data_IF_110972607095
#
_entry.id   IF_110972607095
#
_cell.length_a   1.000
_cell.length_b   1.000
_cell.length_c   1.000
_cell.angle_alpha   90.00
_cell.angle_beta   90.00
_cell.angle_gamma   90.00
#
_symmetry.space_group_name_H-M   'P 1'
#
loop_
_entity.id
_entity.type
_entity.pdbx_description
1 polymer ?
#
# COMPACT_ATOMS: atom_id res chain seq x y z
N UNK A 1 -9.75 -17.90 11.33
CA UNK A 1 -8.87 -17.26 10.66
C UNK A 1 -8.13 -16.18 10.47
N UNK A 2 -6.81 -16.00 10.06
CA UNK A 2 -5.20 -15.51 10.40
C UNK A 2 -5.11 -14.57 9.44
N UNK A 3 -4.53 -13.41 9.55
CA UNK A 3 -3.67 -12.13 8.91
C UNK A 3 -3.03 -11.70 8.90
N UNK A 4 -1.91 -11.39 8.23
CA UNK A 4 -0.80 -10.05 8.27
C UNK A 4 -1.56 -8.95 7.88
N UNK A 5 -0.80 -7.82 8.80
CA UNK A 5 -1.01 -6.68 8.34
C UNK A 5 0.42 -5.72 8.12
N UNK A 6 0.46 -5.37 6.88
CA UNK A 6 2.08 -4.73 6.72
C UNK A 6 1.82 -3.58 6.58
N UNK A 7 2.58 -2.95 7.55
CA UNK A 7 2.25 -1.14 7.27
C UNK A 7 4.02 -0.31 7.16
N UNK A 8 3.97 -0.28 5.98
CA UNK A 8 5.18 1.02 6.23
C UNK A 8 5.50 2.25 6.51
N UNK A 9 6.56 2.59 7.22
CA UNK A 9 6.27 3.50 8.76
C UNK A 9 7.98 4.26 7.90
N UNK A 10 7.53 5.94 7.14
CA UNK A 10 8.56 6.97 7.24
C UNK A 10 8.26 8.17 7.99
N UNK A 11 8.99 8.86 9.23
CA UNK A 11 8.58 10.16 9.76
C UNK A 11 7.25 10.61 10.24
N UNK A 12 6.40 9.00 10.87
CA UNK A 12 5.15 8.91 11.18
C UNK A 12 5.21 9.33 12.49
N UNK A 13 5.97 9.86 13.50
CA UNK A 13 5.65 9.96 14.49
C UNK A 13 4.40 10.74 15.10
N UNK A 14 3.98 11.74 14.37
CA UNK A 14 2.77 12.43 14.84
C UNK A 14 1.87 11.84 15.23
N UNK A 15 1.83 10.58 14.26
CA UNK A 15 0.37 9.69 14.13
C UNK A 15 0.31 8.13 14.65
N UNK A 16 1.53 7.36 14.33
CA UNK A 16 1.99 6.50 14.30
C UNK A 16 1.29 5.71 15.56
N UNK A 17 1.86 6.07 16.71
CA UNK A 17 0.85 5.14 17.91
C UNK A 17 -0.41 5.32 18.45
N UNK A 18 -1.08 6.30 17.71
CA UNK A 18 -3.04 6.01 17.93
C UNK A 18 -3.00 5.37 16.84
N UNK A 19 -2.89 5.53 15.69
CA UNK A 19 -3.33 4.56 14.49
C UNK A 19 -3.21 2.86 15.00
N UNK A 20 -1.72 2.78 15.12
CA UNK A 20 -1.42 1.43 15.44
C UNK A 20 -2.29 0.97 16.89
N UNK A 21 -2.87 1.64 17.76
CA UNK A 21 -3.66 1.32 18.69
C UNK A 21 -4.97 1.22 18.18
N UNK A 22 -5.75 2.31 17.49
CA UNK A 22 -7.00 2.04 16.90
C UNK A 22 -7.06 0.94 16.02
N UNK A 23 -6.21 0.53 15.22
CA UNK A 23 -5.85 -0.50 14.04
C UNK A 23 -6.08 -2.06 15.15
N UNK A 24 -5.48 -2.06 16.15
CA UNK A 24 -5.01 -2.99 16.99
C UNK A 24 -6.42 -3.66 17.78
N UNK A 25 -7.54 -2.43 18.40
CA UNK A 25 -8.60 -2.61 18.92
C UNK A 25 -9.65 -2.96 17.80
N UNK A 26 -9.49 -2.54 16.74
CA UNK A 26 -10.62 -2.66 15.84
C UNK A 26 -10.27 -4.41 15.30
N UNK A 27 -9.58 -4.98 14.48
CA UNK A 27 -9.02 -6.12 14.31
C UNK A 27 -9.26 -7.45 15.48
N UNK A 28 -8.84 -6.77 17.15
CA UNK A 28 -9.46 -7.99 17.97
C UNK A 28 -10.91 -7.89 18.28
N UNK A 29 -12.02 -6.84 17.87
CA UNK A 29 -13.10 -7.07 17.43
C UNK A 29 -13.89 -7.68 16.53
N UNK A 30 -12.89 -8.31 15.17
CA UNK A 30 -13.07 -8.99 14.48
C UNK A 30 -13.20 -10.03 15.03
N UNK A 31 -12.50 -10.52 15.98
CA UNK A 31 -12.09 -11.85 16.31
C UNK A 31 -10.98 -12.79 15.31
N UNK A 32 -9.94 -12.07 14.48
CA UNK A 32 -9.02 -12.73 13.49
C UNK A 32 -8.03 -12.92 14.49
N UNK A 33 -7.77 -13.76 14.40
CA UNK A 33 -5.82 -14.13 14.82
C UNK A 33 -4.59 -12.89 13.71
N UNK A 34 -4.42 -12.64 14.21
CA UNK A 34 -3.43 -11.74 13.60
C UNK A 34 -1.91 -11.21 13.77
N UNK A 35 -1.26 -10.48 12.75
CA UNK A 35 0.25 -9.81 13.39
C UNK A 35 0.25 -8.49 12.50
N UNK A 36 1.01 -7.69 12.89
CA UNK A 36 1.10 -6.49 12.29
C UNK A 36 2.89 -6.71 12.24
N UNK A 37 3.06 -6.33 10.90
CA UNK A 37 4.36 -6.05 10.67
C UNK A 37 4.86 -4.26 10.45
N UNK A 38 5.50 -3.75 11.62
CA UNK A 38 5.61 -2.69 10.84
C UNK A 38 7.26 -2.42 10.46
N UNK A 39 7.39 -1.60 9.68
CA UNK A 39 8.39 -1.47 8.76
C UNK A 39 9.16 -0.13 8.48
N UNK A 40 10.01 0.31 9.57
CA UNK A 40 10.50 1.56 9.26
C UNK A 40 11.47 1.48 8.25
N UNK A 41 11.51 2.41 7.44
CA UNK A 41 12.32 2.45 6.04
C UNK A 41 12.90 4.48 6.62
N UNK A 42 14.08 4.07 7.97
CA UNK A 42 14.80 4.51 8.29
C UNK A 42 14.62 5.78 8.57
N UNK A 43 13.57 5.85 9.80
CA UNK A 43 12.61 7.38 9.78
C UNK A 43 13.75 8.19 10.44
N UNK A 44 14.05 9.66 10.73
CA UNK A 44 14.81 10.29 11.27
C UNK A 44 14.48 11.35 12.43
N UNK A 45 12.69 10.71 12.43
CA UNK A 45 12.06 11.19 14.06
C UNK A 45 11.82 9.82 14.46
N UNK A 46 11.12 10.25 15.66
CA UNK A 46 10.55 9.04 16.64
C UNK A 46 10.01 7.82 16.45
N UNK A 47 9.62 7.80 14.94
CA UNK A 47 8.41 6.73 14.10
C UNK A 47 9.51 5.51 15.14
N UNK A 48 10.69 5.13 15.03
CA UNK A 48 10.97 3.99 14.98
C UNK A 48 11.46 3.66 16.88
N UNK A 49 11.32 4.13 17.32
CA UNK A 49 11.46 4.61 19.23
C UNK A 49 10.01 4.14 19.45
N UNK A 50 8.99 4.62 18.71
CA UNK A 50 8.04 4.74 18.86
C UNK A 50 6.94 3.05 18.74
N UNK A 51 7.63 2.56 17.46
CA UNK A 51 7.31 1.33 17.17
C UNK A 51 7.66 0.25 17.78
N UNK A 52 9.07 0.38 18.13
CA UNK A 52 9.84 -0.42 19.01
C UNK A 52 9.07 -0.71 20.35
N UNK A 53 9.10 0.37 21.15
CA UNK A 53 7.95 0.50 22.62
C UNK A 53 6.75 -0.36 22.08
N UNK A 54 5.63 -0.73 21.16
CA UNK A 54 4.98 -0.82 20.74
C UNK A 54 4.85 -2.30 20.60
N UNK A 55 6.23 -3.35 19.91
CA UNK A 55 6.83 -4.15 19.66
C UNK A 55 6.96 -5.43 21.44
N UNK A 56 7.22 -4.33 21.77
CA UNK A 56 7.79 -4.86 23.08
C UNK A 56 6.43 -5.15 24.05
N UNK A 57 5.78 -4.00 24.22
CA UNK A 57 4.22 -4.20 24.33
C UNK A 57 3.44 -4.99 24.42
N UNK A 58 3.35 -5.66 23.03
CA UNK A 58 2.33 -6.40 22.15
C UNK A 58 3.02 -7.65 21.42
N UNK A 59 2.80 -9.15 21.81
CA UNK A 59 3.67 -9.91 21.36
C UNK A 59 2.94 -10.26 19.73
N UNK A 60 1.94 -9.90 19.33
CA UNK A 60 1.54 -9.65 17.91
C UNK A 60 2.10 -8.45 16.74
N UNK A 61 3.31 -7.93 17.40
CA UNK A 61 3.51 -6.66 16.84
C UNK A 61 5.24 -6.96 16.09
N UNK A 62 5.34 -7.48 15.75
CA UNK A 62 6.75 -7.16 14.56
C UNK A 62 7.32 -6.13 13.99
N UNK A 63 8.87 -5.86 13.85
CA UNK A 63 9.65 -4.43 13.75
C UNK A 63 10.61 -4.76 13.31
N UNK A 64 10.42 -4.48 11.44
CA UNK A 64 11.49 -4.42 10.72
C UNK A 64 12.50 -2.75 10.88
N UNK A 65 13.77 -3.05 10.86
CA UNK A 65 14.38 -1.39 10.28
C UNK A 65 15.03 -1.61 9.36
N UNK A 66 14.87 -0.56 8.26
CA UNK A 66 15.72 -0.65 7.10
C UNK A 66 17.03 0.40 7.71
N UNK A 67 18.37 -0.06 7.30
CA UNK A 67 19.53 0.74 7.56
C UNK A 67 19.40 1.95 6.75
N UNK A 68 18.86 2.23 5.20
CA UNK A 68 18.31 3.28 4.53
C UNK A 68 17.33 3.58 4.14
N UNK A 69 17.12 5.26 3.74
CA UNK A 69 15.63 4.69 3.45
C UNK A 69 15.62 4.48 1.77
N UNK A 70 15.14 3.17 1.18
CA UNK A 70 14.65 2.38 0.42
C UNK A 70 13.13 2.35 -0.28
N UNK A 71 12.81 3.29 0.37
CA UNK A 71 11.31 3.83 -0.18
C UNK A 71 10.06 2.74 0.26
N UNK A 72 8.77 2.55 0.16
CA UNK A 72 8.21 2.19 0.37
C UNK A 72 7.99 1.06 -0.27
N UNK A 73 7.87 0.81 -1.99
CA UNK A 73 8.07 -0.56 -2.31
C UNK A 73 9.06 -1.62 -1.46
N UNK A 74 10.06 -1.36 -1.27
CA UNK A 74 11.10 -2.51 -0.71
C UNK A 74 10.60 -2.85 0.55
N UNK A 75 10.16 -1.78 1.53
CA UNK A 75 9.53 -1.98 2.69
C UNK A 75 8.62 -3.02 2.86
N UNK A 76 7.52 -2.71 1.87
CA UNK A 76 6.75 -3.69 1.45
C UNK A 76 6.60 -5.37 1.47
N UNK A 77 7.58 -5.23 0.46
CA UNK A 77 8.08 -6.48 -0.11
C UNK A 77 8.69 -7.21 1.49
N UNK A 78 9.53 -6.29 1.89
CA UNK A 78 9.99 -6.90 2.96
C UNK A 78 9.68 -7.45 4.17
N UNK A 79 8.42 -6.88 4.74
CA UNK A 79 7.51 -7.03 5.42
C UNK A 79 6.59 -8.58 5.28
N UNK A 80 5.91 -8.62 3.67
CA UNK A 80 5.44 -9.83 3.30
C UNK A 80 6.37 -10.70 3.33
N UNK A 81 7.85 -11.03 3.01
CA UNK A 81 8.63 -11.81 2.78
C UNK A 81 7.89 -12.07 4.11
N UNK A 82 8.44 -11.50 5.27
CA UNK A 82 8.79 -12.10 7.00
C UNK A 82 7.38 -12.47 7.53
N UNK A 83 6.31 -12.19 6.54
CA UNK A 83 4.35 -12.38 7.39
C UNK A 83 4.51 -13.71 7.58
N UNK A 84 3.99 -13.98 8.36
CA UNK A 84 3.51 -16.01 8.78
C UNK A 84 2.22 -16.56 8.27
N UNK A 85 1.33 -15.56 7.68
CA UNK A 85 0.05 -15.67 7.36
C UNK A 85 -0.36 -15.23 5.82
N UNK A 86 -1.04 -16.20 5.33
CA UNK A 86 -1.43 -16.16 3.47
C UNK A 86 -2.31 -15.22 3.43
N UNK A 87 -2.98 -14.45 4.17
CA UNK A 87 -3.95 -13.62 3.97
C UNK A 87 -3.32 -12.06 4.62
N UNK A 88 -2.83 -11.63 3.60
CA UNK A 88 -1.92 -10.37 3.56
C UNK A 88 -2.89 -9.25 3.42
N UNK A 89 -2.83 -7.81 4.14
CA UNK A 89 -3.14 -6.50 4.07
C UNK A 89 -2.10 -6.03 4.39
N UNK A 90 -2.43 -5.00 3.18
CA UNK A 90 -1.23 -3.47 3.62
C UNK A 90 -1.96 -2.53 3.42
N UNK A 91 -1.35 -1.41 4.54
CA UNK A 91 -1.95 -0.20 5.05
C UNK A 91 -1.41 1.03 5.08
N UNK A 92 -1.16 1.96 4.90
CA UNK A 92 -0.17 2.93 5.22
C UNK A 92 -0.04 3.50 6.46
N UNK A 93 0.36 3.89 7.16
CA UNK A 93 0.65 4.22 8.41
C UNK A 93 -0.24 5.34 9.32
N UNK A 94 -0.96 6.16 8.37
CA UNK A 94 -2.09 7.38 8.18
C UNK A 94 -3.57 6.57 8.24
N UNK A 95 -3.35 5.39 7.98
CA UNK A 95 -4.77 4.71 8.01
C UNK A 95 -5.46 4.98 6.73
N UNK A 96 -5.57 5.47 5.78
CA UNK A 96 -6.68 5.19 4.62
C UNK A 96 -7.56 4.47 4.44
N UNK A 97 -8.75 5.08 4.27
CA UNK A 97 -9.72 4.27 4.15
C UNK A 97 -9.94 2.89 5.29
N UNK A 98 -9.82 3.23 6.35
CA UNK A 98 -9.99 2.07 7.52
C UNK A 98 -10.83 1.73 7.60
N UNK A 99 -12.10 2.61 7.25
CA UNK A 99 -13.33 2.01 7.38
C UNK A 99 -14.00 0.97 6.62
N UNK A 100 -12.99 0.30 5.56
CA UNK A 100 -12.82 -0.56 4.58
C UNK A 100 -12.56 -1.98 5.08
N UNK A 101 -12.07 -1.48 5.96
CA UNK A 101 -11.06 -2.65 6.02
C UNK A 101 -11.47 -4.13 6.76
N UNK A 102 -12.66 -3.95 7.49
CA UNK A 102 -13.32 -4.98 7.29
C UNK A 102 -13.97 -6.05 5.76
N UNK A 103 -14.32 -5.27 5.19
CA UNK A 103 -14.68 -5.49 3.36
C UNK A 103 -13.59 -5.99 2.98
N UNK A 104 -12.73 -5.66 3.09
CA UNK A 104 -11.37 -6.00 1.89
C UNK A 104 -11.30 -7.61 3.31
N UNK A 105 -10.80 -7.28 4.52
CA UNK A 105 -11.08 -8.95 5.09
C UNK A 105 -11.66 -9.84 4.47
N UNK A 106 -13.36 -9.66 4.73
CA UNK A 106 -13.73 -10.32 4.70
C UNK A 106 -14.04 -10.85 2.66
N UNK A 107 -13.63 -9.82 1.95
CA UNK A 107 -13.71 -9.94 0.25
C UNK A 107 -12.44 -11.31 0.62
N UNK A 108 -11.27 -11.17 0.57
CA UNK A 108 -10.42 -11.77 1.20
C UNK A 108 -10.79 -13.77 0.75
N UNK A 109 -12.37 -13.83 1.43
CA UNK A 109 -12.33 -15.43 1.31
C UNK A 109 -13.07 -15.56 0.37
N UNK A 110 -13.19 -14.96 -0.98
CA UNK A 110 -14.31 -15.08 -2.34
C UNK A 110 -12.72 -14.66 -3.37
N UNK A 111 -12.36 -13.57 -3.32
CA UNK A 111 -10.91 -12.86 -4.19
C UNK A 111 -9.62 -13.04 -4.02
N UNK A 112 -8.63 -13.24 -4.80
CA UNK A 112 -7.34 -13.54 -4.29
C UNK A 112 -6.34 -12.17 -4.16
N UNK A 113 -7.16 -10.49 -5.06
CA UNK A 113 -6.83 -9.46 -4.75
C UNK A 113 -7.86 -8.86 -4.41
N UNK A 114 -7.70 -7.42 -3.33
CA UNK A 114 -9.12 -6.81 -2.98
C UNK A 114 -8.39 -5.35 -2.73
N UNK A 115 -8.92 -4.88 -3.90
CA UNK A 115 -8.23 -3.45 -3.80
C UNK A 115 -9.35 -1.83 -3.26
N UNK A 116 -8.59 -0.76 -2.86
CA UNK A 116 -9.85 0.24 -3.04
C UNK A 116 -9.71 0.91 -4.39
N UNK A 117 -10.48 1.44 -4.92
CA UNK A 117 -10.37 2.04 -6.34
C UNK A 117 -11.06 3.27 -5.88
N UNK A 118 -10.59 4.32 -6.07
CA UNK A 118 -10.77 6.05 -5.90
C UNK A 118 -11.53 6.35 -7.08
N UNK A 119 -11.21 5.96 -8.12
CA UNK A 119 -11.53 6.02 -9.83
C UNK A 119 -12.72 5.16 -10.15
N UNK A 120 -13.63 4.53 -8.96
CA UNK A 120 -14.25 3.70 -9.55
C UNK A 120 -15.67 4.54 -10.13
N UNK A 121 -16.76 4.19 -10.44
CA UNK A 121 -18.39 5.07 -10.80
C UNK A 121 -18.88 5.57 -9.41
N UNK A 122 -18.64 4.61 -8.36
CA UNK A 122 -19.05 5.02 -6.99
C UNK A 122 -18.40 5.73 -6.13
N UNK A 123 -17.03 6.06 -6.39
CA UNK A 123 -16.45 6.76 -5.79
C UNK A 123 -16.44 8.15 -6.09
N UNK A 124 -16.20 8.87 -4.53
CA UNK A 124 -16.55 10.40 -4.86
C UNK A 124 -15.57 10.91 -3.76
N UNK A 125 -14.93 12.06 -4.46
CA UNK A 125 -14.13 13.00 -3.55
C UNK A 125 -15.18 13.63 -2.82
N UNK A 126 -15.28 14.11 -1.47
CA UNK A 126 -16.21 14.59 -0.41
C UNK A 126 -15.61 15.92 0.06
N UNK A 127 -14.58 16.39 -0.30
CA UNK A 127 -14.33 17.67 0.17
C UNK A 127 -13.52 18.35 -1.27
N UNK A 128 -13.89 19.41 -1.13
CA UNK A 128 -13.22 20.82 -2.51
C UNK A 128 -11.66 21.12 -2.05
N UNK A 129 -11.01 20.88 -3.51
CA UNK A 129 -9.68 20.83 -3.52
C UNK A 129 -9.41 22.12 -3.86
N UNK A 130 -8.19 22.36 -3.16
CA UNK A 130 -7.27 23.84 -3.45
C UNK A 130 -6.39 23.46 -4.92
N UNK A 131 -5.94 24.15 -5.07
CA UNK A 131 -4.78 24.13 -6.33
C UNK A 131 -3.91 23.34 -6.34
N UNK A 132 -3.13 23.29 -5.78
CA UNK A 132 -2.15 21.93 -5.24
C UNK A 132 -2.79 20.30 -5.07
N UNK A 133 -4.09 19.78 -4.57
CA UNK A 133 -4.56 19.28 -4.25
C UNK A 133 -5.14 19.14 -5.87
N UNK A 134 -5.50 19.89 -6.89
CA UNK A 134 -6.42 19.53 -7.85
C UNK A 134 -5.24 18.95 -9.60
N UNK A 135 -3.55 19.46 -8.81
CA UNK A 135 -2.46 19.40 -9.42
C UNK A 135 -2.18 17.72 -9.22
N UNK A 136 -2.29 17.68 -7.97
CA UNK A 136 -2.05 16.39 -8.28
C UNK A 136 -3.14 14.77 -8.64
N UNK A 137 -4.18 15.37 -8.44
CA UNK A 137 -5.41 14.89 -8.92
C UNK A 137 -5.10 14.42 -10.61
N UNK A 138 -4.26 15.48 -11.54
CA UNK A 138 -4.30 15.58 -12.95
C UNK A 138 -3.18 14.70 -13.08
N UNK A 139 -2.02 14.97 -12.31
CA UNK A 139 -0.66 14.04 -12.53
C UNK A 139 -0.84 12.52 -12.60
N UNK A 140 -1.82 12.35 -11.40
CA UNK A 140 -2.41 11.07 -10.79
C UNK A 140 -2.92 10.43 -11.91
N UNK A 141 -4.20 10.96 -12.37
CA UNK A 141 -5.03 10.57 -13.79
C UNK A 141 -4.12 10.46 -15.20
N UNK A 142 -3.18 10.87 -15.53
CA UNK A 142 -2.24 10.93 -16.28
C UNK A 142 -1.23 9.36 -16.14
N UNK A 143 -0.61 9.98 -15.24
CA UNK A 143 -0.31 8.34 -14.79
C UNK A 143 -0.61 6.86 -14.73
N UNK A 144 -1.82 7.09 -13.96
CA UNK A 144 -2.96 6.12 -14.30
C UNK A 144 -3.48 5.68 -15.74
N UNK A 145 -3.26 6.80 -16.25
CA UNK A 145 -3.93 6.53 -18.01
C UNK A 145 -2.68 5.59 -18.89
N UNK A 146 -1.07 6.22 -18.38
CA UNK A 146 -0.27 5.79 -18.63
C UNK A 146 -0.49 4.29 -18.40
N UNK A 147 -0.56 4.07 -17.70
CA UNK A 147 -0.05 2.75 -16.88
C UNK A 147 -1.21 1.97 -17.52
N UNK A 148 -2.34 2.11 -17.26
CA UNK A 148 -3.89 1.66 -18.31
C UNK A 148 -3.67 1.18 -19.61
N UNK A 149 -3.03 2.36 -20.22
CA UNK A 149 -2.67 2.32 -21.77
C UNK A 149 -1.46 1.09 -22.25
N UNK A 150 -0.54 1.15 -21.39
CA UNK A 150 0.61 -0.05 -21.43
C UNK A 150 0.56 -0.63 -21.18
N UNK A 151 0.04 -1.43 -19.97
CA UNK A 151 -0.33 -3.08 -19.70
C UNK A 151 -2.13 -3.32 -19.95
N UNK A 152 -3.16 -2.42 -20.68
CA UNK A 152 -4.56 -3.01 -21.38
C UNK A 152 -5.17 -2.84 -20.05
N UNK A 153 -5.13 -2.39 -18.55
CA UNK A 153 -5.73 -2.58 -17.24
C UNK A 153 -6.59 -2.21 -17.21
N UNK A 154 -7.82 -2.82 -17.02
CA UNK A 154 -9.09 -2.32 -16.67
C UNK A 154 -9.75 -1.67 -15.54
N UNK A 155 -8.76 -1.95 -14.35
CA UNK A 155 -8.46 -1.29 -13.02
C UNK A 155 -8.07 0.09 -13.13
N UNK A 156 -8.74 1.33 -12.72
CA UNK A 156 -8.55 2.38 -13.03
C UNK A 156 -7.62 3.36 -11.70
N UNK A 157 -7.72 2.14 -10.30
CA UNK A 157 -6.71 3.19 -8.87
C UNK A 157 -5.78 2.04 -8.94
N UNK A 158 -4.48 1.93 -9.41
CA UNK A 158 -3.81 1.16 -8.79
C UNK A 158 -2.64 1.32 -7.00
N UNK A 159 -2.62 2.53 -6.94
CA UNK A 159 -2.12 3.41 -6.00
C UNK A 159 -2.57 3.37 -4.77
N UNK A 160 -3.82 2.72 -4.34
CA UNK A 160 -4.55 2.89 -2.65
C UNK A 160 -3.98 2.87 -2.42
N UNK A 161 -4.20 3.15 -0.97
CA UNK A 161 -3.01 2.69 0.19
C UNK A 161 -3.54 2.30 1.05
N UNK A 162 -5.08 1.02 0.54
CA UNK A 162 -5.24 -0.05 1.30
C UNK A 162 -5.58 -1.09 0.54
N UNK A 163 -4.70 -2.54 0.54
CA UNK A 163 -5.27 -3.92 -0.64
C UNK A 163 -4.89 -4.90 0.32
N UNK A 164 -5.71 -5.73 0.20
CA UNK A 164 -5.63 -6.92 0.50
C UNK A 164 -5.33 -7.91 -0.75
N UNK A 165 -4.39 -9.11 0.04
CA UNK A 165 -4.38 -10.09 -1.43
C UNK A 165 -3.91 -11.39 -0.27
N UNK A 166 -4.04 -12.89 -1.18
CA UNK A 166 -3.56 -13.76 -1.10
C UNK A 166 -2.34 -14.17 -1.21
N UNK A 167 -1.24 -14.49 -0.04
CA UNK A 167 0.30 -14.19 -0.71
C UNK A 167 0.60 -15.35 -1.25
N UNK A 168 1.31 -15.42 -2.60
CA UNK A 168 1.54 -16.14 -3.68
C UNK A 168 2.98 -17.28 -2.67
N UNK A 169 2.55 -18.96 -2.75
CA UNK A 169 3.78 -19.39 -2.18
C UNK A 169 4.69 -19.09 -2.84
N UNK A 170 5.06 -18.82 -4.25
CA UNK A 170 6.62 -18.43 -4.39
C UNK A 170 6.84 -17.33 -4.11
N UNK A 171 6.05 -16.36 -3.33
CA UNK A 171 6.29 -14.99 -3.18
C UNK A 171 7.90 -14.23 -2.91
N UNK A 172 8.26 -15.13 -2.24
CA UNK A 172 10.04 -14.86 -1.92
C UNK A 172 11.02 -14.91 -3.34
N UNK A 173 10.42 -15.56 -4.21
CA UNK A 173 10.92 -15.93 -5.58
C UNK A 173 10.67 -14.46 -6.48
N UNK A 174 9.78 -13.73 -6.31
CA UNK A 174 9.00 -13.22 -6.91
C UNK A 174 9.82 -11.68 -7.17
N UNK A 175 10.56 -11.34 -8.62
CA UNK A 175 11.68 -9.89 -8.47
C UNK A 175 10.65 -8.70 -9.12
N UNK A 176 11.05 -7.96 -8.24
CA UNK A 176 10.02 -6.47 -8.54
C UNK A 176 10.74 -5.62 -9.18
N UNK A 177 10.81 -4.84 -10.04
CA UNK A 177 11.73 -3.32 -10.46
C UNK A 177 11.46 -2.27 -9.64
N UNK A 178 10.03 -2.44 -9.10
CA UNK A 178 10.00 -1.37 -8.15
C UNK A 178 10.51 -1.02 -6.81
N UNK A 179 11.61 -0.06 -6.78
CA UNK A 179 11.89 0.31 -5.50
C UNK A 179 11.56 1.21 -4.65
N UNK A 180 10.78 1.90 -5.28
CA UNK A 180 10.37 3.12 -4.11
C UNK A 180 8.48 3.00 -4.68
N UNK A 181 7.93 3.44 -5.40
CA UNK A 181 6.85 3.80 -5.97
C UNK A 181 5.65 2.83 -6.08
N UNK A 182 6.05 1.80 -7.49
CA UNK A 182 5.09 1.22 -8.37
C UNK A 182 5.18 -0.41 -7.68
N UNK A 183 5.33 -1.08 -6.15
CA UNK A 183 5.47 -2.08 -6.19
C UNK A 183 3.78 -2.73 -5.68
N UNK A 184 2.89 -1.90 -5.81
CA UNK A 184 1.27 -1.56 -5.65
C UNK A 184 0.96 -1.88 -7.42
N UNK A 185 1.45 -1.57 -8.39
CA UNK A 185 1.35 -2.02 -9.56
C UNK A 185 1.77 -3.08 -10.10
N UNK A 186 2.81 -3.32 -9.84
CA UNK A 186 3.54 -4.51 -10.03
C UNK A 186 2.78 -5.70 -9.57
N UNK A 187 2.71 -5.85 -8.30
CA UNK A 187 1.52 -6.42 -7.61
C UNK A 187 -0.09 -7.00 -8.20
N UNK A 188 -0.46 -5.72 -8.87
CA UNK A 188 -1.76 -5.66 -9.47
C UNK A 188 -1.32 -6.76 -10.57
N UNK A 189 -0.55 -6.54 -11.76
CA UNK A 189 0.20 -6.81 -12.54
C UNK A 189 -0.09 -8.38 -12.34
N UNK A 190 1.16 -8.72 -11.46
CA UNK A 190 1.45 -10.67 -10.89
C UNK A 190 0.09 -10.94 -10.90
N UNK A 191 -0.94 -10.68 -10.43
CA UNK A 191 -2.27 -11.22 -10.20
C UNK A 191 -2.96 -11.20 -11.14
N UNK A 192 -3.09 -10.31 -11.94
CA UNK A 192 -3.94 -10.25 -13.85
C UNK A 192 -3.28 -11.42 -14.84
N UNK A 193 -1.68 -11.50 -14.74
CA UNK A 193 -1.15 -12.07 -15.53
C UNK A 193 -1.22 -13.51 -14.90
N UNK A 194 -1.73 -14.05 -13.46
CA UNK A 194 -1.82 -15.33 -13.48
C UNK A 194 -3.35 -15.31 -12.93
N UNK A 195 -4.06 -14.80 -13.85
CA UNK A 195 -5.74 -14.93 -14.06
C UNK A 195 -6.48 -15.05 -12.71
N UNK A 196 -5.86 -14.21 -11.90
CA UNK A 196 -6.90 -14.25 -10.20
C UNK A 196 -8.05 -13.56 -10.37
N UNK A 197 -8.40 -13.84 -9.33
CA UNK A 197 -9.86 -13.12 -8.62
C UNK A 197 -9.74 -11.72 -8.22
N UNK A 198 -9.88 -10.26 -9.18
CA UNK A 198 -9.67 -9.30 -8.17
C UNK A 198 -11.18 -8.79 -8.01
N UNK A 199 -11.26 -8.29 -7.14
CA UNK A 199 -12.67 -7.05 -6.30
C UNK A 199 -11.86 -5.80 -6.29
N UNK A 200 -12.51 -4.31 -6.90
CA UNK A 200 -12.52 -3.25 -6.38
C UNK A 200 -13.84 -2.35 -5.64
N UNK A 201 -13.22 -2.25 -4.37
CA UNK A 201 -13.99 -1.31 -3.52
C UNK A 201 -14.11 -0.07 -4.20
N UNK A 202 -15.40 0.75 -3.85
CA UNK A 202 -15.67 2.11 -3.92
C UNK A 202 -15.46 2.81 -2.61
N UNK A 203 -15.01 3.88 -2.97
CA UNK A 203 -14.93 4.90 -1.57
C UNK A 203 -15.61 6.51 -1.65
N UNK A 204 -15.65 7.09 -0.44
CA UNK A 204 -15.57 8.26 -0.28
C UNK A 204 -14.18 8.49 0.56
N UNK A 205 -13.49 9.46 -0.74
CA UNK A 205 -12.19 10.03 0.21
C UNK A 205 -12.36 11.05 0.43
N UNK A 206 -11.01 12.00 0.66
CA UNK A 206 -10.25 13.59 0.75
C UNK A 206 -8.80 13.19 0.26
N UNK A 207 -8.50 13.54 -0.74
CA UNK A 207 -7.29 14.43 -1.20
C UNK A 207 -6.69 14.44 0.22
N UNK A 208 -5.62 14.30 0.70
CA UNK A 208 -4.52 14.73 1.32
C UNK A 208 -3.78 15.88 1.09
N UNK A 209 -3.73 17.11 2.25
CA UNK A 209 -3.43 18.34 2.45
C UNK A 209 -1.80 18.00 1.88
N UNK A 210 -0.92 17.02 2.61
CA UNK A 210 0.31 17.07 2.97
C UNK A 210 0.67 15.61 1.80
N UNK A 211 1.45 15.40 1.01
CA UNK A 211 1.96 14.33 0.79
C UNK A 211 3.54 14.18 0.88
N UNK A 212 4.19 13.15 1.12
CA UNK A 212 5.61 12.82 0.79
C UNK A 212 6.37 11.98 -0.67
N UNK A 213 5.67 12.69 -1.40
CA UNK A 213 5.80 13.24 -2.69
C UNK A 213 5.09 14.83 -2.95
N UNK A 214 6.60 15.64 -2.53
CA UNK A 214 6.61 17.00 -3.08
C UNK A 214 6.55 16.94 -5.09
N UNK A 215 5.98 17.57 -5.47
CA UNK A 215 5.67 17.79 -7.08
C UNK A 215 6.51 18.70 -7.48
N UNK A 216 7.54 19.18 -6.88
CA UNK A 216 8.23 20.58 -7.34
C UNK A 216 9.31 19.75 -6.83
N UNK A 217 9.89 18.54 -6.21
CA UNK A 217 11.14 17.70 -6.46
C UNK A 217 11.28 17.00 -7.59
N UNK A 218 11.88 18.11 -7.98
CA UNK A 218 12.53 17.41 -9.55
C UNK A 218 13.32 15.86 -9.57
N UNK A 219 14.21 15.90 -8.48
CA UNK A 219 14.85 14.43 -8.42
C UNK A 219 13.69 13.40 -8.01
N UNK A 220 12.95 13.29 -7.01
CA UNK A 220 11.86 12.77 -7.03
C UNK A 220 11.10 12.17 -7.81
N UNK A 221 10.90 12.94 -9.05
CA UNK A 221 9.51 13.15 -9.97
C UNK A 221 10.50 12.17 -10.91
N UNK A 222 11.86 12.63 -11.43
CA UNK A 222 13.03 11.82 -12.37
C UNK A 222 12.42 10.74 -12.21
N UNK A 223 12.62 9.97 -10.39
CA UNK A 223 13.06 8.68 -10.42
C UNK A 223 11.32 8.42 -10.54
N UNK A 224 10.83 8.72 -10.57
CA UNK A 224 9.24 8.02 -10.52
C UNK A 224 8.79 8.10 -11.93
N UNK A 225 9.20 8.81 -12.70
CA UNK A 225 9.40 8.24 -14.40
C UNK A 225 10.17 7.42 -14.74
N UNK A 226 11.26 7.22 -14.37
CA UNK A 226 12.18 5.96 -14.68
C UNK A 226 12.20 5.32 -13.67
N UNK A 227 11.27 4.81 -13.18
CA UNK A 227 10.57 3.48 -12.11
C UNK A 227 9.74 2.85 -13.64
N UNK A 228 8.74 3.98 -13.39
CA UNK A 228 7.53 3.67 -14.39
C UNK A 228 7.79 3.02 -15.77
N UNK A 229 9.19 3.99 -16.41
CA UNK A 229 9.62 3.14 -17.71
C UNK A 229 10.13 2.44 -17.51
N UNK A 230 11.11 1.68 -16.46
CA UNK A 230 11.45 0.78 -16.29
C UNK A 230 10.18 -0.56 -16.35
N UNK A 231 9.28 -0.63 -15.30
CA UNK A 231 8.28 -1.29 -15.06
C UNK A 231 7.66 -1.40 -16.95
N UNK A 232 7.01 -0.54 -17.73
CA UNK A 232 6.85 -0.57 -18.73
C UNK A 232 7.67 -1.33 -19.78
N UNK A 233 8.99 -1.09 -19.43
CA UNK A 233 9.91 -2.22 -20.70
C UNK A 233 9.99 -3.74 -20.00
N UNK A 234 10.12 -3.72 -19.28
CA UNK A 234 9.92 -5.17 -18.57
C UNK A 234 8.34 -5.56 -18.77
N UNK A 235 7.72 -5.33 -19.67
CA UNK A 235 5.94 -5.84 -19.66
C UNK A 235 5.95 -7.40 -19.86
N UNK A 236 7.34 -7.58 -20.51
CA UNK A 236 7.40 -9.12 -20.55
C UNK A 236 6.90 -10.23 -19.21
N UNK A 237 7.66 -9.60 -18.56
CA UNK A 237 8.12 -10.17 -16.80
C UNK A 237 6.80 -10.70 -16.42
N UNK A 238 5.58 -9.69 -16.45
CA UNK A 238 4.06 -10.09 -15.79
C UNK A 238 3.32 -10.59 -17.32
N UNK A 239 3.90 -10.96 -18.44
CA UNK A 239 2.46 -11.94 -19.09
C UNK A 239 2.83 -12.76 -19.21
#
# INVERSE_FOLDING_TARGET
>A
MSLSIIIPCFNSEKYILENIKKLRKYIKKLNYRYEIILVDDCSSDNTYKIIKKLSQKYKNIKILQNNLNRGKSYSLIRGIKKSNFKKIIIIDSDLPYFNRLAIIIKRLNNYDFVLINREHKKSRNIEENNFYQLMRIIIGKIVNFIVRYSFSIKIRDTQAGLKGFIKPQDFSKLKFSSKRFFFDLELLLYFISKKKKIFSIPVFFKVPDESNINFFDLKNNFEVIKELLSICINKNVYK
#
